data_IF_478349335788
#
_entry.id   IF_478349335788
#
_cell.length_a   1.000
_cell.length_b   1.000
_cell.length_c   1.000
_cell.angle_alpha   90.00
_cell.angle_beta   90.00
_cell.angle_gamma   90.00
#
_symmetry.space_group_name_H-M   'P 1'
#
loop_
_entity.id
_entity.type
_entity.pdbx_description
1 polymer ?
#
# COMPACT_ATOMS: atom_id res chain seq x y z
N UNK A 1 -25.79 -3.83 -13.79
CA UNK A 1 -25.19 -5.61 -12.67
C UNK A 1 -23.62 -5.61 -12.45
N UNK A 2 -23.26 -5.56 -11.03
CA UNK A 2 -22.47 -5.19 -9.87
C UNK A 2 -21.19 -6.03 -10.10
N UNK A 3 -20.30 -4.99 -10.92
CA UNK A 3 -18.87 -5.29 -10.70
C UNK A 3 -18.10 -5.06 -9.55
N UNK A 4 -17.76 -6.03 -8.68
CA UNK A 4 -16.97 -6.39 -7.48
C UNK A 4 -15.56 -5.85 -8.40
N UNK A 5 -15.03 -4.79 -8.07
CA UNK A 5 -13.54 -4.83 -8.40
C UNK A 5 -13.15 -4.66 -6.60
N UNK A 6 -12.37 -5.54 -6.36
CA UNK A 6 -11.71 -5.68 -4.16
C UNK A 6 -10.81 -4.43 -4.55
N UNK A 7 -11.05 -3.30 -3.89
CA UNK A 7 -10.00 -2.25 -3.34
C UNK A 7 -8.91 -3.18 -2.46
N UNK A 8 -8.19 -2.72 -2.84
CA UNK A 8 -6.61 -2.28 -1.49
C UNK A 8 -6.69 -0.75 -0.90
N UNK A 9 -7.28 -1.17 0.22
CA UNK A 9 -7.13 0.28 0.96
C UNK A 9 -6.87 -0.95 2.51
N UNK A 10 -6.15 -0.20 3.03
CA UNK A 10 -5.04 -0.82 4.15
C UNK A 10 -6.12 -1.49 5.53
N UNK A 11 -5.35 -2.78 5.93
CA UNK A 11 -4.42 -2.47 7.25
C UNK A 11 -3.96 -3.83 7.15
N UNK A 12 -2.52 -3.62 7.20
CA UNK A 12 -1.44 -4.43 7.70
C UNK A 12 -2.07 -5.22 8.71
N UNK A 13 -1.87 -6.44 9.10
CA UNK A 13 -1.09 -6.72 10.63
C UNK A 13 -0.19 -8.33 10.20
N UNK A 14 0.67 -7.77 10.40
CA UNK A 14 1.49 -9.44 10.68
C UNK A 14 0.74 -10.19 10.89
N UNK A 15 0.36 -11.20 10.52
CA UNK A 15 -0.41 -12.89 10.89
C UNK A 15 0.32 -13.82 10.95
N UNK A 16 0.63 -14.31 12.62
CA UNK A 16 1.08 -15.78 12.98
C UNK A 16 -0.12 -16.51 12.92
N UNK A 17 -0.65 -17.38 12.27
CA UNK A 17 -1.70 -18.51 12.78
C UNK A 17 -2.70 -18.36 12.35
N UNK A 18 -4.06 -18.81 12.09
CA UNK A 18 -4.30 -19.92 11.41
C UNK A 18 -5.32 -20.61 10.21
N UNK A 19 -4.82 -21.15 9.34
CA UNK A 19 -5.97 -21.59 8.03
C UNK A 19 -5.10 -21.86 7.46
N UNK A 20 -4.85 -23.38 6.76
CA UNK A 20 -4.34 -23.98 5.94
C UNK A 20 -3.65 -23.66 4.66
N UNK A 21 -4.36 -22.42 4.05
CA UNK A 21 -4.00 -21.39 3.03
C UNK A 21 -3.03 -20.42 3.17
N UNK A 22 -2.98 -19.91 4.64
CA UNK A 22 -3.30 -18.27 5.14
C UNK A 22 -1.48 -18.90 5.78
N UNK A 23 -0.98 -19.81 6.29
CA UNK A 23 -0.24 -20.51 7.00
C UNK A 23 0.89 -20.42 6.07
N UNK A 24 0.21 -21.07 4.98
CA UNK A 24 1.45 -21.40 3.90
C UNK A 24 1.47 -20.31 3.00
N UNK A 25 0.84 -18.94 2.54
CA UNK A 25 1.13 -17.87 2.09
C UNK A 25 2.13 -17.63 2.99
N UNK A 26 1.83 -17.56 4.33
CA UNK A 26 2.68 -16.55 5.31
C UNK A 26 4.31 -17.40 5.61
N UNK A 27 4.57 -18.77 5.33
CA UNK A 27 5.66 -19.35 5.64
C UNK A 27 6.27 -19.09 4.46
N UNK A 28 5.76 -18.58 2.87
CA UNK A 28 6.69 -18.80 1.77
C UNK A 28 6.91 -17.42 1.46
N UNK A 29 6.81 -16.45 2.49
CA UNK A 29 6.73 -15.11 2.58
C UNK A 29 5.99 -14.33 0.89
N UNK A 30 5.22 -14.79 0.71
CA UNK A 30 4.50 -14.33 -0.22
C UNK A 30 3.36 -12.96 0.05
N UNK A 31 3.65 -11.80 -0.04
CA UNK A 31 2.96 -10.57 0.01
C UNK A 31 1.82 -10.61 -0.63
N UNK A 32 0.84 -10.97 -0.02
CA UNK A 32 -0.48 -11.01 -0.11
C UNK A 32 -1.43 -9.69 0.63
N UNK A 33 -2.21 -8.86 -0.29
CA UNK A 33 -2.46 -7.28 0.54
C UNK A 33 -4.45 -7.86 -0.08
N UNK A 34 -5.27 -7.97 0.94
CA UNK A 34 -6.55 -7.91 0.98
C UNK A 34 -7.84 -7.79 1.77
N UNK A 35 -8.81 -6.53 1.49
CA UNK A 35 -9.22 -6.07 2.87
C UNK A 35 -9.62 -7.47 3.41
N UNK A 36 -10.37 -8.68 3.28
CA UNK A 36 -10.75 -9.57 4.51
C UNK A 36 -10.60 -10.84 4.29
N UNK A 37 -10.19 -11.65 5.00
CA UNK A 37 -9.98 -13.22 4.89
C UNK A 37 -11.23 -14.19 5.11
N UNK A 38 -11.90 -14.68 4.21
CA UNK A 38 -12.73 -15.59 4.10
C UNK A 38 -12.46 -17.23 3.57
N UNK A 39 -12.98 -18.19 4.78
CA UNK A 39 -12.75 -19.63 4.14
C UNK A 39 -13.57 -20.07 3.34
N UNK A 40 -14.99 -19.26 2.22
CA UNK A 40 -15.28 -18.73 1.67
C UNK A 40 -14.91 -19.19 0.24
N UNK A 41 -14.83 -20.54 -0.51
CA UNK A 41 -14.08 -20.70 -1.68
C UNK A 41 -15.13 -19.46 -3.03
N UNK A 42 -14.33 -19.41 -3.82
CA UNK A 42 -14.60 -18.53 -5.04
C UNK A 42 -15.80 -19.27 -6.14
N UNK A 43 -15.75 -20.64 -6.37
CA UNK A 43 -16.23 -21.45 -6.93
C UNK A 43 -17.90 -21.37 -6.82
N UNK A 44 -18.61 -21.49 -8.27
CA UNK A 44 -19.85 -20.60 -8.38
C UNK A 44 -19.85 -19.36 -7.76
N UNK A 45 -19.27 -18.53 -7.29
CA UNK A 45 -19.22 -17.18 -6.70
C UNK A 45 -18.54 -16.16 -7.77
N UNK A 46 -17.95 -16.88 -8.64
CA UNK A 46 -16.59 -15.80 -8.65
C UNK A 46 -16.33 -16.12 -10.38
N UNK A 47 -16.11 -15.36 -11.09
CA UNK A 47 -15.96 -15.57 -12.89
C UNK A 47 -14.98 -14.15 -13.01
N UNK A 48 -14.01 -14.93 -13.37
CA UNK A 48 -12.52 -14.30 -14.24
C UNK A 48 -13.58 -13.68 -15.63
N UNK A 49 -13.34 -12.49 -15.70
CA UNK A 49 -14.23 -11.53 -16.82
C UNK A 49 -13.42 -10.92 -17.34
N UNK A 50 -12.09 -10.12 -17.13
CA UNK A 50 -11.16 -9.59 -18.00
C UNK A 50 -9.89 -9.92 -17.49
N UNK A 51 -8.76 -9.19 -18.45
CA UNK A 51 -7.02 -9.17 -17.87
C UNK A 51 -6.47 -8.09 -18.81
N UNK A 52 -5.41 -7.64 -17.70
CA UNK A 52 -5.23 -6.26 -18.46
C UNK A 52 -5.98 -5.43 -18.98
N UNK A 53 -7.06 -4.91 -18.14
CA UNK A 53 -7.61 -3.68 -18.18
C UNK A 53 -8.06 -3.09 -16.85
N UNK A 54 -8.33 -1.66 -17.28
CA UNK A 54 -8.45 -1.10 -15.70
C UNK A 54 -9.22 -1.54 -15.16
N UNK A 55 -9.58 -1.09 -14.14
CA UNK A 55 -10.31 -1.62 -12.52
C UNK A 55 -10.24 -0.40 -11.75
N UNK A 56 -11.57 -0.02 -11.27
CA UNK A 56 -12.10 0.55 -10.03
C UNK A 56 -12.42 0.27 -9.15
N UNK A 57 -11.44 0.63 -7.80
CA UNK A 57 -11.46 0.09 -6.33
C UNK A 57 -11.80 1.09 -5.75
N UNK A 58 -12.45 1.54 -4.79
CA UNK A 58 -12.74 2.24 -3.53
C UNK A 58 -11.46 2.68 -3.13
N UNK A 59 -11.29 4.10 -2.75
CA UNK A 59 -10.09 4.40 -1.98
C UNK A 59 -10.15 5.09 -0.46
N UNK A 60 -8.71 5.11 -0.12
CA UNK A 60 -8.97 5.81 1.16
C UNK A 60 -9.27 7.30 1.28
N UNK A 61 -8.70 7.94 0.25
CA UNK A 61 -8.64 9.30 -0.05
C UNK A 61 -9.53 9.57 -0.87
N UNK A 62 -10.26 8.84 -1.52
CA UNK A 62 -11.25 9.42 -2.85
C UNK A 62 -12.27 8.11 -2.75
N UNK A 63 -13.64 8.38 -3.11
CA UNK A 63 -14.45 7.15 -3.33
C UNK A 63 -13.98 6.32 -4.20
N UNK A 64 -13.16 5.96 -5.27
CA UNK A 64 -12.66 5.06 -6.21
C UNK A 64 -11.48 5.44 -6.51
N UNK A 65 -10.65 4.78 -6.69
CA UNK A 65 -8.85 4.74 -7.28
C UNK A 65 -9.25 3.73 -8.57
N UNK A 66 -8.89 4.62 -9.87
CA UNK A 66 -8.42 3.53 -11.06
C UNK A 66 -7.39 3.48 -11.33
N UNK A 67 -6.96 1.86 -10.79
CA UNK A 67 -6.00 1.09 -11.31
C UNK A 67 -5.82 1.01 -13.20
N UNK A 68 -4.65 1.17 -13.50
CA UNK A 68 -4.34 1.02 -15.10
C UNK A 68 -3.25 -0.30 -14.97
N UNK A 69 -3.19 -1.19 -16.44
CA UNK A 69 -2.06 -2.05 -16.24
C UNK A 69 -1.08 -1.16 -16.84
N UNK A 70 0.20 -1.40 -16.32
CA UNK A 70 1.76 -0.53 -16.06
C UNK A 70 1.29 0.58 -15.12
N UNK A 71 0.98 0.86 -13.82
CA UNK A 71 0.87 1.69 -12.94
C UNK A 71 1.38 0.39 -11.80
N UNK A 72 2.25 1.55 -10.95
CA UNK A 72 2.63 1.05 -10.05
C UNK A 72 2.08 1.05 -8.72
N UNK A 73 2.48 -0.57 -7.98
CA UNK A 73 1.28 -0.50 -7.17
C UNK A 73 2.54 -0.71 -5.56
N UNK A 74 2.71 -0.10 -5.07
CA UNK A 74 3.18 0.16 -4.02
C UNK A 74 2.74 -0.76 -2.53
N UNK A 75 3.17 -1.33 -1.50
CA UNK A 75 1.86 -2.16 -0.54
C UNK A 75 3.45 -2.41 0.60
N UNK A 76 2.60 -1.99 1.98
CA UNK A 76 3.58 -2.38 3.00
C UNK A 76 2.75 -2.36 4.52
N UNK A 77 3.02 -2.41 5.45
CA UNK A 77 2.59 -1.99 6.91
C UNK A 77 1.55 -0.91 6.53
N UNK A 78 1.28 0.02 6.03
CA UNK A 78 0.46 1.26 6.49
C UNK A 78 -0.53 1.00 5.52
N UNK A 79 -0.81 0.43 4.26
CA UNK A 79 -1.39 0.39 2.97
C UNK A 79 -1.12 0.00 1.77
N UNK A 80 -1.61 0.37 0.86
CA UNK A 80 -0.99 -0.26 -0.24
C UNK A 80 -1.89 1.67 -1.21
N UNK A 81 -0.78 1.74 -2.23
CA UNK A 81 -0.94 3.05 -2.89
C UNK A 81 -1.09 2.73 -4.43
N UNK A 82 -0.91 3.45 -5.17
CA UNK A 82 -1.38 3.46 -6.50
C UNK A 82 -0.66 4.38 -7.40
N UNK A 83 0.23 4.54 -8.52
CA UNK A 83 1.09 5.30 -8.46
C UNK A 83 0.92 5.21 -10.20
N UNK A 84 0.02 6.42 -10.80
CA UNK A 84 0.12 6.07 -12.57
C UNK A 84 1.45 6.06 -12.85
N UNK A 85 1.75 5.49 -13.66
CA UNK A 85 2.60 5.30 -14.64
C UNK A 85 3.57 6.89 -15.19
N UNK A 86 3.02 7.57 -15.99
CA UNK A 86 2.99 8.66 -16.05
C UNK A 86 3.93 9.86 -15.21
N UNK A 87 3.59 9.52 -13.63
CA UNK A 87 4.21 10.33 -13.04
C UNK A 87 5.16 9.82 -11.81
N UNK A 88 5.52 8.09 -12.09
CA UNK A 88 6.03 7.27 -11.40
C UNK A 88 7.61 7.85 -10.73
N UNK A 89 8.19 8.43 -11.87
CA UNK A 89 9.63 8.80 -11.84
C UNK A 89 10.16 10.27 -10.93
N UNK A 90 8.70 10.78 -10.95
CA UNK A 90 8.82 12.16 -10.38
C UNK A 90 8.38 11.68 -8.71
N UNK A 91 7.39 11.15 -9.11
CA UNK A 91 7.07 10.50 -7.26
C UNK A 91 8.10 9.68 -6.65
N UNK A 92 9.09 9.24 -7.25
CA UNK A 92 10.28 8.39 -6.73
C UNK A 92 10.86 9.24 -5.96
N UNK A 93 11.24 10.47 -7.26
CA UNK A 93 12.40 11.10 -7.05
C UNK A 93 11.91 12.12 -5.86
N UNK A 94 10.91 12.49 -5.57
CA UNK A 94 10.41 13.49 -4.34
C UNK A 94 10.42 12.88 -3.16
N UNK A 95 9.96 11.46 -3.26
CA UNK A 95 10.12 10.24 -2.00
C UNK A 95 11.47 10.23 -1.28
N UNK A 96 12.43 10.07 -2.57
CA UNK A 96 14.14 10.02 -1.65
C UNK A 96 14.25 11.23 -1.42
N UNK A 97 14.31 12.26 -1.84
CA UNK A 97 14.07 14.13 -1.46
C UNK A 97 13.73 14.04 0.01
N UNK A 98 12.38 13.33 0.49
CA UNK A 98 12.22 13.20 1.57
C UNK A 98 12.29 12.71 2.54
N UNK A 99 12.77 11.85 2.14
CA UNK A 99 13.74 9.80 2.57
C UNK A 99 15.28 10.68 3.36
N UNK A 100 15.64 11.42 2.30
CA UNK A 100 16.90 12.27 3.07
C UNK A 100 16.87 12.85 4.08
N UNK A 101 15.92 13.98 3.67
CA UNK A 101 15.12 15.03 4.48
C UNK A 101 15.38 14.31 6.09
N UNK A 102 14.08 13.56 6.09
CA UNK A 102 13.49 12.93 7.59
C UNK A 102 14.67 11.71 8.14
N UNK A 103 15.98 11.33 7.12
CA UNK A 103 16.95 10.69 7.83
C UNK A 103 17.81 11.78 8.91
N UNK A 104 17.82 13.07 8.20
CA UNK A 104 18.41 14.29 8.94
C UNK A 104 18.09 14.53 10.13
N UNK A 105 16.91 14.77 10.22
CA UNK A 105 16.07 15.16 10.84
C UNK A 105 15.89 13.85 12.28
N UNK A 106 15.65 12.77 11.72
CA UNK A 106 16.20 11.41 13.13
C UNK A 106 17.36 11.70 13.62
N UNK A 107 18.74 12.11 12.69
CA UNK A 107 19.74 12.01 13.60
C UNK A 107 19.88 12.80 14.53
N UNK A 108 19.17 14.16 14.09
CA UNK A 108 19.07 15.43 15.10
C UNK A 108 18.63 15.32 16.25
N UNK A 109 17.40 14.12 16.29
CA UNK A 109 16.40 13.80 17.17
C UNK A 109 17.44 12.62 18.22
N UNK A 110 17.80 12.04 17.71
CA UNK A 110 18.70 10.70 18.30
C UNK A 110 20.05 11.50 18.96
N UNK A 111 20.26 12.40 18.90
CA UNK A 111 21.43 13.02 19.41
C UNK A 111 20.45 14.04 20.68
N UNK A 112 19.62 13.91 20.94
CA UNK A 112 18.84 14.84 22.06
C UNK A 112 18.67 15.88 21.36
N UNK A 113 18.42 16.82 20.14
CA UNK A 113 17.95 17.46 19.84
C UNK A 113 16.27 18.22 20.52
N UNK A 114 15.59 18.95 20.56
CA UNK A 114 14.40 19.25 20.89
C UNK A 114 13.26 18.95 19.64
N UNK A 115 12.42 18.57 19.63
CA UNK A 115 11.33 18.08 18.29
C UNK A 115 10.90 19.71 17.78
N UNK A 116 11.17 20.83 18.57
CA UNK A 116 10.33 22.24 18.25
C UNK A 116 11.75 22.78 17.76
N UNK A 117 13.09 22.10 17.75
CA UNK A 117 13.89 22.85 17.61
C UNK A 117 14.31 22.22 16.19
N UNK A 118 14.05 20.97 16.05
CA UNK A 118 14.65 20.20 14.50
C UNK A 118 12.92 21.33 13.53
N UNK A 119 11.88 21.08 14.23
CA UNK A 119 11.00 21.29 13.13
C UNK A 119 11.10 23.14 12.90
N UNK A 120 11.74 23.98 13.90
CA UNK A 120 11.91 25.07 13.63
C UNK A 120 12.67 25.35 12.50
N UNK A 121 14.19 24.22 12.64
CA UNK A 121 15.52 24.64 11.50
C UNK A 121 15.13 23.76 10.02
N UNK A 122 14.08 22.25 9.67
CA UNK A 122 14.10 21.78 8.70
C UNK A 122 12.68 22.16 8.07
N UNK A 123 11.63 22.78 8.98
CA UNK A 123 10.14 22.94 8.59
C UNK A 123 9.77 21.36 8.69
N UNK A 124 8.42 21.59 8.57
CA UNK A 124 7.60 20.13 8.09
C UNK A 124 7.73 20.03 7.20
N UNK A 125 7.86 18.09 7.43
CA UNK A 125 8.02 17.07 6.26
C UNK A 125 6.70 16.60 6.18
#
# INVERSE_FOLDING_TARGET
MGGFAYTIVGKMQRYAGTGDHIEWIAKERFPVYARYRTPVQSIGRWKVTAWQVPVELPGATSARVKVRPGDFVLADADGVIVIPERVAADVLAEAERLTKKEARIRRELDRGASLEDVLRKHGHV
#
